data_IF_515773552990
#
_entry.id   IF_515773552990
#
_cell.length_a   1.000
_cell.length_b   1.000
_cell.length_c   1.000
_cell.angle_alpha   90.00
_cell.angle_beta   90.00
_cell.angle_gamma   90.00
#
_symmetry.space_group_name_H-M   'P 1'
#
loop_
_entity.id
_entity.type
_entity.pdbx_description
1 polymer ?
#
# COMPACT_ATOMS: atom_id res chain seq x y z
N UNK A 1 22.08 28.49 4.94
CA UNK A 1 22.05 27.20 4.84
C UNK A 1 21.18 26.63 5.74
N UNK A 2 19.91 26.00 5.43
CA UNK A 2 18.55 25.73 6.17
C UNK A 2 18.52 24.53 6.14
N UNK A 3 19.30 23.45 7.18
CA UNK A 3 19.48 21.95 6.71
C UNK A 3 17.68 21.84 7.61
N UNK A 4 16.95 21.17 6.82
CA UNK A 4 16.01 20.79 7.64
C UNK A 4 16.38 19.65 8.60
N UNK A 5 16.88 19.80 9.65
CA UNK A 5 16.66 18.72 10.52
C UNK A 5 15.02 18.44 11.13
N UNK A 6 14.36 17.39 10.58
CA UNK A 6 13.09 16.98 10.40
C UNK A 6 12.84 17.30 12.19
N UNK A 7 12.64 17.79 12.53
CA UNK A 7 11.89 18.29 14.18
C UNK A 7 10.79 17.28 14.29
N UNK A 8 10.92 16.48 15.27
CA UNK A 8 9.56 15.67 15.79
C UNK A 8 8.49 16.53 15.56
N UNK A 9 7.68 16.02 15.04
CA UNK A 9 5.98 16.58 15.34
C UNK A 9 5.52 16.35 16.79
N UNK A 10 5.28 17.54 17.32
CA UNK A 10 4.94 17.74 18.37
C UNK A 10 3.49 17.37 18.29
N UNK A 11 3.05 16.44 19.51
CA UNK A 11 1.69 15.93 19.46
C UNK A 11 0.65 14.98 18.02
N UNK A 12 1.62 14.09 17.88
CA UNK A 12 0.57 13.04 17.64
C UNK A 12 1.53 11.56 17.46
N UNK A 13 0.83 10.40 18.55
CA UNK A 13 1.82 9.12 18.48
C UNK A 13 1.55 8.55 17.78
N UNK A 14 2.61 8.74 16.48
CA UNK A 14 2.49 7.70 15.22
C UNK A 14 3.91 7.20 15.31
N UNK A 15 3.83 5.77 15.05
CA UNK A 15 4.56 5.06 15.31
C UNK A 15 5.85 5.02 14.65
N UNK A 16 5.66 6.87 13.44
CA UNK A 16 7.01 6.59 12.49
C UNK A 16 7.92 7.67 13.03
N UNK A 17 7.79 8.15 14.59
CA UNK A 17 9.04 9.09 14.55
C UNK A 17 10.49 8.72 14.42
N UNK A 18 10.78 7.40 14.62
CA UNK A 18 11.88 6.99 14.68
C UNK A 18 12.64 6.30 13.47
N UNK A 19 11.49 5.82 12.51
CA UNK A 19 11.43 4.87 11.54
C UNK A 19 12.21 6.53 10.24
N UNK A 20 12.23 7.66 10.33
CA UNK A 20 12.86 8.73 9.67
C UNK A 20 13.89 9.17 10.26
N UNK A 21 14.74 8.60 11.64
CA UNK A 21 15.42 9.27 12.07
C UNK A 21 16.82 10.12 10.70
N UNK A 22 17.19 8.50 10.22
CA UNK A 22 18.31 8.83 9.28
C UNK A 22 17.73 9.32 7.62
N UNK A 23 16.52 10.11 7.62
CA UNK A 23 16.38 10.73 6.35
C UNK A 23 16.40 11.63 6.12
N UNK A 24 16.96 12.21 5.33
CA UNK A 24 17.62 13.05 5.25
C UNK A 24 17.56 14.08 3.56
N UNK A 25 16.84 15.12 4.20
CA UNK A 25 16.55 15.94 2.79
C UNK A 25 17.10 17.16 2.93
N UNK A 26 17.29 18.14 2.08
CA UNK A 26 17.39 19.27 2.09
C UNK A 26 16.91 20.07 0.98
N UNK A 27 16.94 21.15 1.20
CA UNK A 27 15.95 22.46 0.39
C UNK A 27 17.14 22.12 -1.09
N UNK A 28 18.58 22.25 -0.98
CA UNK A 28 19.17 22.22 -1.44
C UNK A 28 19.42 21.19 -2.93
N UNK A 29 18.93 19.88 -2.39
CA UNK A 29 18.55 18.89 -3.60
C UNK A 29 17.56 19.22 -4.45
N UNK A 30 17.91 18.34 -5.81
CA UNK A 30 17.04 18.70 -7.19
C UNK A 30 16.02 17.24 -6.46
N UNK A 31 14.79 17.93 -7.11
CA UNK A 31 13.75 16.74 -6.81
C UNK A 31 14.01 15.55 -6.62
N UNK A 32 14.62 14.92 -8.00
CA UNK A 32 14.67 13.83 -8.06
C UNK A 32 15.81 12.88 -7.27
N UNK A 33 17.07 13.77 -6.68
CA UNK A 33 17.55 13.43 -5.59
C UNK A 33 17.31 13.37 -4.42
N UNK A 34 15.93 14.18 -3.99
CA UNK A 34 15.05 13.76 -3.13
C UNK A 34 14.46 12.34 -3.02
N UNK A 35 13.71 12.27 -4.49
CA UNK A 35 13.35 10.81 -4.75
C UNK A 35 14.25 9.72 -4.53
N UNK A 36 15.65 9.90 -5.00
CA UNK A 36 16.11 8.46 -4.72
C UNK A 36 16.59 8.78 -3.55
N UNK A 37 16.79 9.64 -2.69
CA UNK A 37 16.86 9.25 -1.07
C UNK A 37 15.64 8.72 -0.60
N UNK A 38 14.82 9.05 -0.29
CA UNK A 38 13.50 8.60 -0.05
C UNK A 38 13.16 7.07 -0.59
N UNK A 39 13.53 6.99 -1.75
CA UNK A 39 13.22 5.22 -2.48
C UNK A 39 14.97 4.38 -1.50
N UNK A 40 15.59 5.03 -1.63
CA UNK A 40 17.46 4.12 -1.24
C UNK A 40 16.42 3.97 0.74
N UNK A 41 15.90 4.89 0.93
CA UNK A 41 15.52 4.91 2.41
C UNK A 41 14.63 3.61 2.98
N UNK A 42 13.42 3.45 2.02
CA UNK A 42 12.46 2.87 1.81
C UNK A 42 12.96 1.51 1.79
N UNK A 43 14.19 1.36 0.35
CA UNK A 43 14.40 -0.03 0.39
C UNK A 43 15.54 -0.99 1.87
N UNK A 44 15.90 0.11 2.48
CA UNK A 44 17.21 -0.05 3.48
C UNK A 44 15.65 -0.39 4.51
N UNK A 45 14.71 -0.05 5.45
CA UNK A 45 14.20 -0.02 6.05
C UNK A 45 12.74 -0.94 6.03
N UNK A 46 12.41 -1.24 4.94
CA UNK A 46 11.34 -2.05 4.85
C UNK A 46 11.66 -3.35 4.01
N UNK A 47 11.82 -4.11 5.14
CA UNK A 47 11.98 -5.97 4.83
C UNK A 47 10.67 -6.36 4.08
N UNK A 48 11.43 -6.80 3.04
CA UNK A 48 10.05 -7.13 2.31
C UNK A 48 8.71 -8.19 2.71
N UNK A 49 7.58 -7.91 2.33
CA UNK A 49 6.53 -8.58 2.97
C UNK A 49 6.64 -9.93 3.73
N UNK A 50 6.55 -9.66 4.81
CA UNK A 50 6.13 -10.54 6.18
C UNK A 50 4.48 -10.51 5.92
N UNK A 51 3.99 -9.64 5.35
CA UNK A 51 2.54 -9.96 5.58
C UNK A 51 1.94 -10.60 4.93
N UNK A 52 2.42 -10.25 2.68
CA UNK A 52 2.12 -11.38 2.25
C UNK A 52 2.52 -12.74 2.25
N UNK A 53 3.47 -12.86 2.85
CA UNK A 53 4.16 -14.04 2.87
C UNK A 53 3.02 -14.99 3.61
N UNK A 54 2.21 -14.68 4.58
CA UNK A 54 1.18 -15.23 5.70
C UNK A 54 -0.23 -15.99 4.21
N UNK A 55 -0.62 -14.89 3.62
CA UNK A 55 -1.60 -15.43 2.87
C UNK A 55 -0.86 -16.45 1.58
N UNK A 56 0.21 -16.02 1.05
CA UNK A 56 0.94 -16.62 -0.31
C UNK A 56 1.13 -18.27 -0.06
N UNK A 57 1.51 -18.11 1.52
CA UNK A 57 1.43 -19.96 2.14
C UNK A 57 0.31 -20.36 2.36
N UNK A 58 -0.76 -19.76 1.89
CA UNK A 58 -2.02 -20.25 2.51
C UNK A 58 -2.22 -22.06 1.65
N UNK A 59 -3.10 -22.59 2.31
CA UNK A 59 -3.46 -24.32 1.52
C UNK A 59 -4.46 -24.17 0.43
N UNK A 60 -5.20 -22.86 0.89
CA UNK A 60 -6.90 -22.70 0.17
C UNK A 60 -7.03 -21.33 0.13
N UNK A 61 -7.83 -21.05 -1.46
CA UNK A 61 -8.37 -20.02 -1.49
C UNK A 61 -9.39 -19.16 -0.57
N UNK A 62 -10.07 -20.26 0.10
CA UNK A 62 -11.08 -19.78 1.49
C UNK A 62 -10.16 -19.07 2.23
N UNK A 63 -8.98 -20.04 3.04
CA UNK A 63 -8.28 -19.26 3.94
C UNK A 63 -7.08 -18.12 3.36
N UNK A 64 -6.83 -18.24 2.44
CA UNK A 64 -6.06 -16.81 1.42
C UNK A 64 -7.21 -15.50 1.65
N UNK A 65 -8.21 -15.48 1.28
CA UNK A 65 -9.78 -14.78 1.74
C UNK A 65 -9.68 -14.55 2.71
N UNK A 66 -9.85 -15.25 4.05
CA UNK A 66 -10.16 -15.27 5.17
C UNK A 66 -9.03 -14.11 5.82
N UNK A 67 -7.68 -14.69 5.24
CA UNK A 67 -6.61 -13.77 6.54
C UNK A 67 -6.54 -12.50 5.66
N UNK A 68 -6.99 -12.55 4.17
CA UNK A 68 -6.86 -11.08 3.34
C UNK A 68 -7.74 -10.34 3.66
N UNK A 69 -9.16 -10.47 3.70
CA UNK A 69 -9.87 -9.67 4.40
C UNK A 69 -10.41 -9.59 6.08
N UNK A 70 -9.45 -10.38 6.70
CA UNK A 70 -9.87 -9.95 8.18
C UNK A 70 -8.85 -9.27 8.63
N UNK A 71 -7.80 -8.90 7.71
CA UNK A 71 -6.92 -8.18 8.66
C UNK A 71 -5.94 -9.03 9.39
N UNK A 72 -6.06 -10.45 9.26
CA UNK A 72 -4.97 -10.90 10.28
C UNK A 72 -3.67 -11.50 9.90
N UNK A 73 -2.94 -11.58 10.80
CA UNK A 73 -1.42 -11.75 10.32
C UNK A 73 -2.00 -13.80 10.65
N UNK A 74 -0.92 -14.70 10.62
CA UNK A 74 -0.96 -16.51 10.58
C UNK A 74 -0.74 -16.29 12.43
N UNK A 75 -0.51 -15.51 13.06
CA UNK A 75 -0.95 -15.36 14.68
C UNK A 75 -2.04 -15.00 15.34
N UNK A 76 -2.96 -14.52 14.39
CA UNK A 76 -4.43 -14.29 14.53
C UNK A 76 -4.52 -12.56 14.75
N UNK A 77 -3.45 -11.44 15.19
CA UNK A 77 -3.26 -10.50 15.12
C UNK A 77 -3.75 -9.66 13.68
N UNK A 78 -4.54 -8.43 14.13
CA UNK A 78 -4.77 -7.55 13.79
C UNK A 78 -3.90 -6.32 12.82
N UNK A 79 -3.97 -6.31 11.90
CA UNK A 79 -2.62 -5.50 10.89
C UNK A 79 -2.96 -3.82 11.76
N UNK A 80 -1.83 -3.35 11.59
CA UNK A 80 -1.77 -2.62 12.52
C UNK A 80 -2.57 -1.10 12.01
N UNK A 81 -3.06 -0.90 10.72
CA UNK A 81 -3.39 0.21 9.78
C UNK A 81 -4.58 -0.07 9.55
N UNK A 82 -5.08 -1.32 10.19
CA UNK A 82 -6.95 -2.07 10.06
C UNK A 82 -7.19 -1.93 11.40
N UNK A 83 -6.25 -1.99 12.48
CA UNK A 83 -7.20 -1.86 13.78
C UNK A 83 -8.13 -0.75 13.93
N UNK A 84 -8.71 0.03 13.76
CA UNK A 84 -9.39 0.88 13.75
C UNK A 84 -11.18 0.49 13.27
N UNK A 85 -10.78 -0.88 12.14
CA UNK A 85 -11.84 -1.00 11.05
C UNK A 85 -12.64 -2.14 12.56
N UNK A 86 -13.77 -2.18 13.02
CA UNK A 86 -14.57 -3.00 13.32
C UNK A 86 -14.56 -4.46 12.62
N UNK A 87 -14.43 -5.48 13.53
CA UNK A 87 -14.30 -6.45 13.14
C UNK A 87 -15.54 -7.14 12.49
N UNK A 88 -16.94 -6.56 12.86
CA UNK A 88 -18.06 -6.83 11.94
C UNK A 88 -17.97 -6.77 10.68
N UNK A 89 -17.54 -5.48 10.28
CA UNK A 89 -17.57 -5.15 8.94
C UNK A 89 -16.59 -5.55 8.12
N UNK A 90 -15.35 -6.18 8.87
CA UNK A 90 -14.32 -7.24 8.19
C UNK A 90 -14.91 -8.25 7.75
N UNK A 91 -15.80 -8.69 8.44
CA UNK A 91 -16.12 -10.36 8.60
C UNK A 91 -17.40 -10.21 7.52
N UNK A 92 -18.52 -9.47 7.59
CA UNK A 92 -19.28 -9.03 6.45
C UNK A 92 -18.69 -8.87 5.22
N UNK A 93 -17.68 -8.31 4.87
CA UNK A 93 -16.52 -8.05 3.79
C UNK A 93 -16.26 -9.47 3.24
N UNK A 94 -15.14 -10.34 3.85
CA UNK A 94 -14.77 -11.48 3.96
C UNK A 94 -15.85 -11.94 3.51
N UNK A 95 -17.56 -12.52 3.79
CA UNK A 95 -18.35 -13.35 3.52
C UNK A 95 -18.63 -12.74 2.63
N UNK A 96 -18.96 -11.24 2.09
CA UNK A 96 -19.21 -11.59 0.49
C UNK A 96 -18.08 -11.81 -0.66
N UNK A 97 -16.36 -11.69 -0.19
CA UNK A 97 -15.41 -11.98 -1.22
C UNK A 97 -15.88 -13.51 -1.18
N UNK A 98 -15.85 -14.60 -0.58
CA UNK A 98 -16.09 -15.70 0.07
C UNK A 98 -17.16 -16.21 -1.38
N UNK A 99 -18.00 -15.44 -1.37
CA UNK A 99 -19.42 -15.57 -2.23
C UNK A 99 -18.97 -15.59 -4.13
N UNK A 100 -17.80 -15.15 -3.83
CA UNK A 100 -17.15 -14.36 -5.34
C UNK A 100 -16.00 -15.69 -5.64
N UNK A 101 -15.77 -16.25 -4.90
CA UNK A 101 -14.48 -17.25 -4.64
C UNK A 101 -14.29 -17.61 -5.83
N UNK A 102 -15.24 -18.15 -6.72
CA UNK A 102 -14.82 -19.19 -8.21
C UNK A 102 -14.36 -18.27 -9.17
N UNK A 103 -15.54 -16.70 -9.04
CA UNK A 103 -14.68 -15.52 -10.22
C UNK A 103 -13.50 -15.43 -9.74
N UNK A 104 -13.03 -15.59 -8.84
CA UNK A 104 -11.97 -15.17 -7.88
C UNK A 104 -10.77 -15.76 -8.57
N UNK A 105 -10.89 -17.28 -8.27
CA UNK A 105 -9.86 -18.07 -9.38
C UNK A 105 -9.62 -17.87 -10.81
N UNK A 106 -10.35 -17.21 -11.56
CA UNK A 106 -10.80 -16.71 -13.02
C UNK A 106 -10.35 -16.01 -13.39
N UNK A 107 -9.65 -14.69 -12.54
CA UNK A 107 -9.20 -13.33 -12.68
C UNK A 107 -7.46 -13.88 -13.50
N UNK A 108 -7.25 -12.87 -14.43
CA UNK A 108 -6.13 -12.77 -15.13
C UNK A 108 -5.15 -11.64 -15.22
N UNK A 109 -5.83 -10.79 -14.20
CA UNK A 109 -5.16 -9.51 -13.94
C UNK A 109 -5.38 -9.10 -12.54
N UNK A 110 -4.66 -8.09 -11.79
CA UNK A 110 -4.67 -7.34 -10.59
C UNK A 110 -5.99 -6.60 -10.63
N UNK A 111 -5.93 -5.94 -12.10
CA UNK A 111 -7.26 -5.11 -11.89
C UNK A 111 -8.99 -5.43 -11.93
N UNK A 112 -8.52 -6.97 -12.35
CA UNK A 112 -9.85 -8.01 -12.03
C UNK A 112 -9.95 -7.87 -10.94
N UNK A 113 -9.05 -8.76 -10.59
CA UNK A 113 -9.31 -8.90 -8.64
C UNK A 113 -9.41 -7.87 -7.74
N UNK A 114 -8.54 -6.75 -8.02
CA UNK A 114 -9.17 -5.16 -7.43
C UNK A 114 -10.49 -5.13 -7.78
N UNK A 115 -11.12 -4.79 -8.97
CA UNK A 115 -12.78 -5.03 -9.29
C UNK A 115 -13.50 -5.54 -8.27
N UNK A 116 -13.24 -7.24 -8.23
CA UNK A 116 -14.01 -7.43 -7.88
C UNK A 116 -14.24 -7.47 -6.00
N UNK A 117 -12.98 -7.12 -5.38
CA UNK A 117 -12.53 -6.81 -4.19
C UNK A 117 -13.38 -5.31 -3.95
N UNK A 118 -13.22 -4.77 -4.90
CA UNK A 118 -14.20 -3.64 -4.67
C UNK A 118 -15.46 -3.24 -4.51
N UNK A 119 -16.05 -4.59 -5.36
CA UNK A 119 -17.79 -4.42 -5.78
C UNK A 119 -18.12 -5.00 -4.25
N UNK A 120 -17.25 -6.02 -3.82
CA UNK A 120 -17.66 -6.61 -2.32
C UNK A 120 -17.67 -5.75 -1.00
N UNK A 121 -17.14 -4.22 -1.05
CA UNK A 121 -17.23 -3.64 -0.08
C UNK A 121 -18.63 -3.37 0.74
N UNK A 122 -18.56 -2.97 1.75
CA UNK A 122 -19.30 -2.98 2.84
C UNK A 122 -19.04 -1.25 3.50
N UNK A 123 -20.25 -1.17 4.45
CA UNK A 123 -19.61 0.30 5.38
C UNK A 123 -18.46 0.15 5.87
N UNK A 124 -17.60 1.08 5.86
CA UNK A 124 -16.46 1.46 6.85
C UNK A 124 -15.36 0.32 6.11
N UNK A 125 -15.60 0.38 4.85
CA UNK A 125 -14.53 -0.64 4.50
C UNK A 125 -13.65 0.35 3.58
N UNK A 126 -12.53 1.13 3.68
CA UNK A 126 -12.05 2.35 3.18
C UNK A 126 -11.03 1.50 1.83
N UNK A 127 -10.93 2.51 0.88
CA UNK A 127 -10.02 1.95 -0.45
C UNK A 127 -8.72 1.38 -0.11
N UNK A 128 -7.80 1.73 1.00
CA UNK A 128 -7.00 0.80 2.05
C UNK A 128 -7.36 -0.81 2.01
N UNK A 129 -7.85 -0.96 2.72
CA UNK A 129 -8.48 -2.04 3.21
C UNK A 129 -8.74 -3.10 1.73
N UNK A 130 -9.06 -2.36 0.72
CA UNK A 130 -9.79 -3.01 -0.29
C UNK A 130 -8.53 -3.40 -1.51
N UNK A 131 -7.76 -2.35 -1.23
CA UNK A 131 -5.91 -2.61 -1.95
C UNK A 131 -5.04 -3.79 -1.22
N UNK A 132 -5.62 -3.39 0.14
CA UNK A 132 -4.53 -4.60 1.16
C UNK A 132 -4.93 -6.00 0.72
N UNK A 133 -6.33 -6.31 0.84
CA UNK A 133 -6.76 -7.03 1.13
C UNK A 133 -6.78 -7.86 -0.80
N UNK A 134 -7.19 -7.10 -1.87
CA UNK A 134 -6.53 -7.54 -3.36
C UNK A 134 -5.32 -7.22 -3.07
N UNK A 135 -4.15 -7.26 -2.70
CA UNK A 135 -2.99 -7.73 -2.84
C UNK A 135 -2.44 -8.72 -2.00
N UNK A 136 -3.08 -9.06 -1.31
CA UNK A 136 -2.98 -10.08 0.17
C UNK A 136 -3.84 -11.42 -0.94
N UNK A 137 -4.67 -11.17 -1.69
CA UNK A 137 -4.94 -12.42 -2.36
C UNK A 137 -4.43 -12.91 -3.61
N UNK A 138 -3.82 -11.39 -4.01
CA UNK A 138 -2.75 -11.17 -5.50
C UNK A 138 -1.88 -12.39 -4.72
N UNK A 139 -1.28 -12.03 -4.17
CA UNK A 139 0.38 -12.91 -3.83
C UNK A 139 -0.31 -14.33 -4.01
N UNK A 140 -1.35 -14.67 -3.33
CA UNK A 140 -1.64 -16.06 -3.37
C UNK A 140 -2.25 -16.41 -4.61
N UNK A 141 -2.32 -16.05 -5.43
CA UNK A 141 -2.82 -16.03 -6.68
C UNK A 141 -1.74 -15.93 -7.80
N UNK A 142 -0.73 -15.38 -7.37
CA UNK A 142 0.67 -14.94 -8.21
C UNK A 142 0.57 -13.79 -8.76
N UNK A 143 -0.63 -13.13 -8.57
CA UNK A 143 -1.25 -12.09 -9.57
C UNK A 143 -0.42 -10.45 -9.08
N UNK A 144 -0.12 -9.55 -9.00
CA UNK A 144 0.62 -8.85 -8.69
C UNK A 144 0.65 -7.43 -9.26
N UNK A 145 0.22 -6.35 -8.70
CA UNK A 145 -0.53 -4.72 -9.37
C UNK A 145 0.16 -4.39 -10.63
N UNK A 146 -0.56 -4.50 -11.49
CA UNK A 146 0.02 -3.97 -12.84
C UNK A 146 0.27 -2.38 -13.06
N UNK A 147 -0.27 -1.40 -11.99
CA UNK A 147 -0.23 -0.04 -11.70
C UNK A 147 -0.14 0.07 -10.72
N UNK A 148 0.00 1.21 -10.26
CA UNK A 148 0.06 1.74 -8.88
C UNK A 148 -1.41 2.56 -8.18
N UNK A 149 -1.98 1.51 -7.47
CA UNK A 149 -3.58 1.79 -7.23
C UNK A 149 -3.69 2.55 -6.02
N UNK A 150 -4.62 3.98 -6.20
CA UNK A 150 -4.02 5.37 -5.37
C UNK A 150 -5.45 5.30 -4.18
N UNK A 151 -5.18 4.63 -2.63
CA UNK A 151 -5.85 4.87 -1.64
C UNK A 151 -5.65 6.19 -1.39
N UNK A 152 -6.24 6.76 -0.14
CA UNK A 152 -5.97 8.12 0.57
C UNK A 152 -4.66 8.32 0.88
N UNK A 153 -4.08 7.50 0.98
CA UNK A 153 -2.65 7.71 1.60
C UNK A 153 -1.78 7.89 0.50
N UNK A 154 -1.64 6.86 -0.80
CA UNK A 154 -0.83 6.97 -1.51
C UNK A 154 -1.45 7.78 -2.54
N UNK A 155 -2.57 8.49 -2.77
CA UNK A 155 -3.47 9.81 -3.78
C UNK A 155 -2.69 10.78 -3.04
N UNK A 156 -2.69 10.85 -1.64
CA UNK A 156 -1.72 12.47 -1.60
C UNK A 156 -0.10 12.34 -1.79
N UNK A 157 1.06 11.47 -1.90
CA UNK A 157 2.22 11.46 -2.30
C UNK A 157 2.15 11.36 -3.74
N UNK A 158 0.95 10.95 -4.18
CA UNK A 158 1.43 10.98 -6.02
C UNK A 158 0.68 12.41 -6.50
N UNK A 159 -0.48 13.27 -5.54
CA UNK A 159 -0.64 14.27 -6.13
C UNK A 159 0.71 14.94 -5.46
N UNK A 160 1.20 15.21 -4.27
CA UNK A 160 2.36 15.87 -4.39
C UNK A 160 4.02 15.44 -5.51
N UNK A 161 3.78 14.32 -6.46
CA UNK A 161 4.79 14.21 -7.15
C UNK A 161 4.02 14.52 -8.39
N UNK A 162 3.03 13.93 -9.29
CA UNK A 162 2.30 14.57 -10.39
C UNK A 162 1.24 15.97 -10.47
N UNK A 163 1.31 16.23 -9.46
CA UNK A 163 -0.05 17.61 -8.94
C UNK A 163 -1.63 16.20 -9.08
N UNK A 164 -2.44 17.15 -9.00
CA UNK A 164 -4.00 16.72 -8.95
C UNK A 164 -4.26 15.72 -9.99
N UNK A 165 -4.23 14.07 -9.35
CA UNK A 165 -4.77 13.22 -10.16
C UNK A 165 -6.00 13.25 -9.96
N UNK A 166 -6.90 12.64 -11.18
CA UNK A 166 -8.09 11.77 -10.80
C UNK A 166 -8.29 10.28 -11.62
N UNK A 167 -8.93 9.56 -10.86
CA UNK A 167 -8.76 8.04 -10.84
C UNK A 167 -8.44 7.40 -9.71
N UNK A 168 -8.32 5.75 -9.92
CA UNK A 168 -7.98 4.93 -9.15
C UNK A 168 -6.66 4.21 -9.26
N UNK A 169 -5.80 4.38 -10.24
CA UNK A 169 -4.39 4.25 -10.13
C UNK A 169 -4.24 5.00 -11.47
N UNK A 170 -2.59 4.93 -11.38
CA UNK A 170 -1.48 5.59 -12.14
C UNK A 170 -0.59 4.47 -12.58
N UNK A 171 -0.06 5.02 -14.17
CA UNK A 171 1.29 4.15 -14.50
C UNK A 171 2.64 4.33 -14.18
N UNK A 172 3.42 3.81 -13.77
CA UNK A 172 4.67 3.87 -13.42
C UNK A 172 5.55 5.07 -14.54
N UNK A 173 5.08 4.68 -15.54
CA UNK A 173 6.02 5.69 -16.68
C UNK A 173 5.11 7.29 -16.67
N UNK A 174 4.07 7.54 -15.42
CA UNK A 174 3.79 8.79 -15.46
C UNK A 174 4.41 9.35 -14.81
N UNK A 175 5.10 8.90 -13.78
CA UNK A 175 5.80 9.25 -12.32
C UNK A 175 7.47 9.69 -13.02
N UNK A 176 8.25 10.71 -12.11
CA UNK A 176 9.59 11.32 -12.40
C UNK A 176 10.42 9.51 -12.35
N UNK A 177 11.76 10.17 -13.41
CA UNK A 177 12.48 8.80 -13.23
C UNK A 177 13.14 8.42 -12.58
N UNK A 178 13.44 8.85 -11.17
CA UNK A 178 13.74 8.08 -10.13
C UNK A 178 12.79 7.04 -9.70
N UNK A 179 11.09 7.03 -9.99
CA UNK A 179 10.42 5.77 -9.67
C UNK A 179 10.03 5.01 -10.56
N UNK A 180 10.44 5.04 -11.67
CA UNK A 180 10.90 4.22 -12.81
C UNK A 180 11.85 3.30 -13.25
N UNK A 181 12.53 3.01 -12.02
CA UNK A 181 13.77 2.17 -11.96
C UNK A 181 13.10 0.63 -12.27
N UNK A 182 13.79 -0.55 -12.63
CA UNK A 182 13.30 -1.68 -13.18
C UNK A 182 13.04 -2.31 -11.61
N UNK A 183 14.16 -2.03 -10.68
CA UNK A 183 14.05 -2.58 -9.56
C UNK A 183 12.94 -1.87 -8.10
N UNK A 184 12.40 -1.06 -9.01
CA UNK A 184 10.66 -0.70 -7.95
C UNK A 184 9.47 -1.53 -8.45
N UNK A 185 8.97 -2.26 -7.79
CA UNK A 185 7.63 -2.94 -7.79
C UNK A 185 6.61 -1.73 -8.23
N UNK A 186 5.51 -1.62 -8.76
CA UNK A 186 4.51 -0.70 -8.16
C UNK A 186 3.55 -0.26 -6.81
N UNK A 187 4.06 -1.80 -6.50
CA UNK A 187 3.48 -2.00 -5.14
C UNK A 187 4.26 -1.09 -3.56
N UNK A 188 6.15 -1.71 -4.42
CA UNK A 188 6.51 -0.69 -3.47
C UNK A 188 6.40 0.62 -3.47
N UNK A 189 6.33 1.29 -4.80
CA UNK A 189 6.11 2.68 -5.02
C UNK A 189 4.52 2.85 -4.41
N UNK A 190 4.05 2.47 -4.40
CA UNK A 190 2.74 2.44 -4.10
C UNK A 190 2.65 2.78 -2.35
N UNK A 191 3.53 1.78 -1.46
CA UNK A 191 4.19 2.15 -0.44
C UNK A 191 4.57 3.28 -0.20
N UNK A 192 5.81 3.83 -0.65
CA UNK A 192 6.72 5.01 -0.82
C UNK A 192 5.51 6.16 -1.27
N UNK A 193 4.79 6.63 -1.97
CA UNK A 193 3.69 7.43 -2.05
C UNK A 193 2.86 7.60 -0.73
N UNK A 194 2.54 6.39 -0.36
CA UNK A 194 1.78 6.10 0.79
C UNK A 194 2.61 6.90 2.33
N UNK A 195 3.72 6.38 2.32
CA UNK A 195 4.56 6.28 3.41
C UNK A 195 4.93 7.88 3.86
N UNK A 196 5.78 7.84 2.51
CA UNK A 196 6.79 9.09 2.46
C UNK A 196 5.86 10.72 2.02
N UNK A 197 4.26 10.55 1.91
CA UNK A 197 3.40 11.72 1.20
C UNK A 197 3.51 12.98 1.87
N UNK A 198 4.46 13.12 3.28
CA UNK A 198 4.92 14.38 3.85
C UNK A 198 6.29 14.66 3.26
N UNK A 199 7.23 13.97 2.43
CA UNK A 199 8.26 14.51 2.19
C UNK A 199 8.05 14.53 0.42
N UNK A 200 7.63 13.88 0.29
CA UNK A 200 7.21 14.32 -1.05
C UNK A 200 6.83 15.76 -1.54
N UNK A 201 7.71 16.22 -2.17
CA UNK A 201 7.07 17.62 -2.72
C UNK A 201 7.41 17.88 -4.38
N UNK A 202 6.70 19.00 -4.85
CA UNK A 202 6.73 19.05 -6.50
C UNK A 202 8.30 20.13 -6.71
#
# INVERSE_FOLDING_TARGET
MACITVRKPKGRCCKYSDYFDDLFITDSMSRDDKYIVIINHYKKHVSCDSVLNDTEKSTTIDDAIRLAANARDTRGHKHSHQRRINTDHLSKFCDRILLMKDEIKEVRSFYELFKIIQDCKVDNIGELCIYDTSHRIGAFLGIFPDAIYLHSGTKKGANEVLGKIKGIRVLKNMLPAPFQRDDLSNSEIEDILCIYKNFLKK
#
